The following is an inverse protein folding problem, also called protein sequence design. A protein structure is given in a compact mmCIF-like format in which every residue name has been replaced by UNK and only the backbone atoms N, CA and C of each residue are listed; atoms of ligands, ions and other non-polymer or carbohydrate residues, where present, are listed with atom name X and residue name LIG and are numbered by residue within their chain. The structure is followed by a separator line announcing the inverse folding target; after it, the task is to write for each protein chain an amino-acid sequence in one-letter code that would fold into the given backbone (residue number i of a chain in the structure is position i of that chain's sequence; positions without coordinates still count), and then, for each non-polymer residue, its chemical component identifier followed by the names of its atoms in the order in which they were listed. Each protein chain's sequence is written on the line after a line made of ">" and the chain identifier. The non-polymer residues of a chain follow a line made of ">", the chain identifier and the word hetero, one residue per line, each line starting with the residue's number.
data_IF_351133000524
#
_entry.id   IF_351133000524
#
_cell.length_a   1.000
_cell.length_b   1.000
_cell.length_c   1.000
_cell.angle_alpha   90.00
_cell.angle_beta   90.00
_cell.angle_gamma   90.00
#
_symmetry.space_group_name_H-M   'P 1'
#
loop_
_entity.id
_entity.type
_entity.pdbx_description
1 polymer ?
#
# COMPACT_ATOMS: atom_id res chain seq x y z
N UNK A 1 78.77 -32.70 97.30
CA UNK A 1 78.18 -31.57 96.30
C UNK A 1 77.65 -32.54 95.22
N UNK A 2 78.52 -33.27 95.06
CA UNK A 2 78.10 -34.32 93.58
C UNK A 2 76.96 -35.64 93.87
N UNK A 3 76.51 -35.98 95.51
CA UNK A 3 75.61 -36.79 95.31
C UNK A 3 74.14 -36.46 95.25
N UNK A 4 73.81 -35.38 95.80
CA UNK A 4 72.64 -34.00 95.75
C UNK A 4 72.50 -34.39 94.37
N UNK A 5 73.26 -33.69 93.44
CA UNK A 5 73.27 -33.58 91.76
C UNK A 5 72.76 -35.04 91.16
N UNK A 6 73.74 -36.17 91.54
CA UNK A 6 73.33 -37.14 90.76
C UNK A 6 71.65 -37.77 90.88
N UNK A 7 71.69 -37.52 92.29
CA UNK A 7 69.83 -38.17 92.84
C UNK A 7 68.87 -37.20 92.38
N UNK A 8 69.07 -36.05 92.03
CA UNK A 8 68.57 -34.89 91.23
C UNK A 8 68.37 -35.10 89.89
N UNK A 9 69.11 -35.63 89.19
CA UNK A 9 69.14 -36.21 87.78
C UNK A 9 68.26 -37.79 87.95
N UNK A 10 68.73 -38.50 88.45
CA UNK A 10 67.92 -39.67 88.14
C UNK A 10 66.71 -39.35 88.44
N UNK A 11 66.02 -38.99 89.32
CA UNK A 11 64.89 -38.39 89.59
C UNK A 11 63.80 -37.95 88.63
N UNK A 12 65.04 -36.43 88.08
CA UNK A 12 64.61 -36.08 86.69
C UNK A 12 64.40 -36.80 85.23
N UNK A 13 65.52 -37.82 85.04
CA UNK A 13 64.82 -39.01 84.66
C UNK A 13 64.16 -40.12 84.46
N UNK A 14 63.72 -40.21 85.56
CA UNK A 14 63.14 -41.28 85.80
C UNK A 14 61.13 -40.82 85.95
N UNK A 15 61.05 -39.34 86.24
CA UNK A 15 60.22 -38.80 85.94
C UNK A 15 59.78 -38.33 84.19
N UNK A 16 60.79 -38.43 83.77
CA UNK A 16 60.86 -37.92 82.20
C UNK A 16 59.95 -39.78 81.72
N UNK A 17 60.39 -40.76 81.74
CA UNK A 17 60.44 -42.18 81.40
C UNK A 17 58.99 -42.10 81.78
N UNK A 18 58.20 -42.17 82.87
CA UNK A 18 56.85 -42.02 82.83
C UNK A 18 56.11 -41.56 82.34
N UNK A 19 56.99 -39.81 82.05
CA UNK A 19 55.93 -38.81 80.89
C UNK A 19 56.01 -39.50 79.39
N UNK A 20 57.07 -40.05 78.92
CA UNK A 20 57.03 -41.04 78.03
C UNK A 20 56.22 -41.98 78.05
N UNK A 21 56.31 -42.97 79.02
CA UNK A 21 55.25 -44.30 79.03
C UNK A 21 53.85 -43.55 79.18
N UNK A 22 53.46 -42.26 79.64
CA UNK A 22 52.00 -42.11 79.49
C UNK A 22 51.65 -41.37 78.26
N UNK A 23 52.59 -40.80 77.43
CA UNK A 23 52.33 -40.44 75.82
C UNK A 23 52.03 -41.37 75.13
N UNK A 24 52.74 -42.81 75.14
CA UNK A 24 52.97 -43.34 74.43
C UNK A 24 51.63 -44.19 74.73
N UNK A 25 51.21 -44.15 75.94
CA UNK A 25 49.59 -45.24 76.11
C UNK A 25 48.54 -44.03 75.54
N UNK A 26 48.94 -42.85 75.87
CA UNK A 26 48.16 -41.85 75.19
C UNK A 26 47.98 -42.16 73.35
N UNK A 27 49.13 -42.35 73.01
CA UNK A 27 48.92 -41.97 71.13
C UNK A 27 48.41 -43.56 71.00
N UNK A 28 48.71 -44.76 71.77
CA UNK A 28 47.70 -45.70 71.95
C UNK A 28 46.50 -46.03 71.41
N UNK A 29 45.74 -44.94 72.45
CA UNK A 29 44.43 -44.70 72.40
C UNK A 29 44.17 -43.84 71.25
N UNK A 30 44.83 -43.12 70.31
CA UNK A 30 44.22 -42.44 69.64
C UNK A 30 42.86 -43.93 68.62
N UNK A 31 41.77 -43.57 68.30
CA UNK A 31 41.30 -44.61 67.34
C UNK A 31 41.79 -44.09 66.33
N UNK A 32 41.57 -45.38 65.38
CA UNK A 32 42.08 -44.98 63.98
C UNK A 32 41.17 -44.53 62.75
N UNK A 33 41.26 -42.94 62.84
CA UNK A 33 39.85 -42.02 62.25
C UNK A 33 40.12 -42.11 60.35
N UNK A 34 41.10 -43.55 60.05
CA UNK A 34 41.65 -43.12 58.77
C UNK A 34 40.20 -43.39 58.06
N UNK A 35 39.14 -44.57 58.55
CA UNK A 35 38.18 -44.68 57.61
C UNK A 35 37.14 -43.79 57.57
N UNK A 36 37.30 -42.62 58.43
CA UNK A 36 35.91 -41.53 58.48
C UNK A 36 36.38 -40.26 57.90
N UNK A 37 37.84 -40.28 57.70
CA UNK A 37 38.49 -39.10 56.16
C UNK A 37 38.00 -39.69 54.88
N UNK A 38 38.05 -41.14 55.02
CA UNK A 38 38.10 -41.86 53.60
C UNK A 38 36.50 -41.77 53.70
N UNK A 39 35.42 -41.98 54.35
CA UNK A 39 33.86 -41.79 53.95
C UNK A 39 33.71 -40.19 53.51
N UNK A 40 34.14 -39.28 53.83
CA UNK A 40 33.92 -37.70 54.10
C UNK A 40 34.42 -37.55 52.41
N UNK A 41 35.25 -38.34 52.18
CA UNK A 41 36.16 -37.72 51.07
C UNK A 41 35.27 -38.40 49.93
N UNK A 42 34.75 -39.88 49.96
CA UNK A 42 33.78 -40.42 49.09
C UNK A 42 32.33 -39.73 49.47
N UNK A 43 32.09 -39.16 50.34
CA UNK A 43 31.06 -38.29 50.11
C UNK A 43 30.96 -36.79 49.39
N UNK A 44 32.19 -36.23 49.73
CA UNK A 44 32.43 -35.24 48.77
C UNK A 44 32.40 -35.01 47.51
N UNK A 45 33.05 -36.17 46.85
CA UNK A 45 32.78 -36.15 45.58
C UNK A 45 31.63 -37.00 44.85
N UNK A 46 30.90 -37.59 45.56
CA UNK A 46 29.41 -37.73 45.00
C UNK A 46 28.69 -36.48 45.31
N UNK A 47 28.81 -35.43 46.38
CA UNK A 47 28.15 -34.36 45.82
C UNK A 47 28.34 -33.52 44.68
N UNK A 48 29.90 -33.64 44.65
CA UNK A 48 30.61 -33.20 43.18
C UNK A 48 29.67 -33.53 42.04
N UNK A 49 29.42 -34.74 42.11
CA UNK A 49 28.80 -35.26 40.43
C UNK A 49 27.89 -34.66 40.49
N UNK A 50 26.65 -35.09 41.88
CA UNK A 50 25.63 -34.27 41.81
C UNK A 50 25.46 -32.68 41.24
N UNK A 51 26.45 -32.35 42.19
CA UNK A 51 26.06 -30.89 41.68
C UNK A 51 26.23 -29.81 40.30
N UNK A 52 27.10 -30.87 39.51
CA UNK A 52 27.69 -30.85 38.22
C UNK A 52 26.31 -31.35 37.63
N UNK A 53 26.06 -32.46 37.66
CA UNK A 53 24.49 -33.05 36.86
C UNK A 53 23.76 -32.23 36.95
N UNK A 54 23.27 -31.34 38.31
CA UNK A 54 21.93 -30.60 38.53
C UNK A 54 22.84 -29.08 37.42
N UNK A 55 24.12 -28.81 37.45
CA UNK A 55 24.14 -27.53 37.13
C UNK A 55 23.63 -28.05 35.42
N UNK A 56 24.17 -29.01 34.53
CA UNK A 56 24.14 -28.83 33.52
C UNK A 56 22.42 -29.20 33.30
N UNK A 57 21.39 -29.65 33.61
CA UNK A 57 20.21 -29.76 33.47
C UNK A 57 19.45 -28.42 33.90
N UNK A 58 19.84 -27.61 34.09
CA UNK A 58 19.01 -26.11 35.01
C UNK A 58 19.60 -25.18 33.61
N UNK A 59 20.88 -25.65 32.54
CA UNK A 59 21.31 -24.91 31.29
C UNK A 59 20.48 -25.40 30.76
N UNK A 60 20.06 -26.22 30.25
CA UNK A 60 19.25 -27.05 29.29
C UNK A 60 17.74 -26.81 29.36
N UNK A 61 17.33 -26.58 30.49
CA UNK A 61 15.79 -25.90 30.56
C UNK A 61 15.88 -24.70 30.96
N UNK A 62 16.87 -24.19 30.67
CA UNK A 62 17.20 -22.29 30.69
C UNK A 62 16.89 -22.64 28.80
N UNK A 63 17.75 -23.06 28.11
CA UNK A 63 17.59 -22.68 26.78
C UNK A 63 16.15 -23.22 26.39
N UNK A 64 15.41 -24.55 26.71
CA UNK A 64 14.15 -25.02 26.72
C UNK A 64 13.40 -23.93 26.56
N UNK A 65 13.26 -22.55 27.98
CA UNK A 65 12.51 -21.59 28.03
C UNK A 65 12.70 -20.85 27.23
N UNK A 66 13.97 -20.29 26.89
CA UNK A 66 14.23 -19.31 25.97
C UNK A 66 13.55 -19.82 24.46
N UNK A 67 13.58 -20.82 24.00
CA UNK A 67 13.06 -21.56 22.68
C UNK A 67 11.35 -21.47 23.08
N UNK A 68 10.98 -21.68 24.01
CA UNK A 68 9.33 -21.50 24.04
C UNK A 68 9.06 -20.27 24.43
N UNK A 69 9.52 -18.94 24.86
CA UNK A 69 9.48 -18.02 24.75
C UNK A 69 9.61 -17.20 23.36
N UNK A 70 10.51 -17.83 22.09
CA UNK A 70 10.43 -17.33 20.87
C UNK A 70 9.52 -17.76 20.24
N UNK A 71 8.69 -18.73 20.36
CA UNK A 71 7.92 -19.34 19.80
C UNK A 71 6.90 -19.30 20.10
N UNK A 72 6.20 -18.63 21.22
CA UNK A 72 4.84 -17.61 21.71
C UNK A 72 5.09 -16.56 21.29
N UNK A 73 6.27 -15.91 20.96
CA UNK A 73 6.64 -14.77 20.49
C UNK A 73 6.13 -14.31 18.90
N UNK A 74 6.42 -15.54 18.48
CA UNK A 74 6.59 -15.62 16.87
C UNK A 74 5.08 -16.04 16.78
N UNK A 75 3.73 -17.10 17.42
CA UNK A 75 2.82 -16.90 17.55
C UNK A 75 1.74 -16.07 17.85
N UNK A 76 2.22 -15.77 18.95
CA UNK A 76 1.40 -14.24 19.02
C UNK A 76 1.44 -12.94 18.26
N UNK A 77 2.53 -12.76 17.15
CA UNK A 77 2.69 -12.24 16.14
C UNK A 77 1.20 -12.26 15.64
N UNK A 78 0.36 -11.46 15.46
CA UNK A 78 -0.73 -11.22 15.06
C UNK A 78 -0.56 -11.78 12.78
N UNK A 79 -0.62 -12.79 12.67
CA UNK A 79 -0.58 -12.62 10.67
C UNK A 79 -0.89 -11.66 9.83
N UNK A 80 0.17 -10.44 9.71
CA UNK A 80 -0.39 -9.47 9.01
C UNK A 80 -0.41 -9.94 8.15
N UNK A 81 -1.93 -10.84 7.58
CA UNK A 81 -2.25 -10.98 6.41
C UNK A 81 -2.75 -9.32 5.84
N UNK A 82 -1.82 -8.75 5.05
CA UNK A 82 -1.87 -7.46 4.37
C UNK A 82 -2.44 -8.06 3.03
N UNK A 83 -3.58 -8.53 2.82
CA UNK A 83 -4.36 -8.68 1.92
C UNK A 83 -4.28 -7.69 0.73
N UNK A 84 -3.20 -7.73 -0.05
CA UNK A 84 -2.94 -6.77 -1.27
C UNK A 84 -3.74 -6.99 -1.79
N UNK A 85 -4.88 -6.57 -2.14
CA UNK A 85 -6.31 -6.34 -3.60
C UNK A 85 -5.27 -5.62 -4.24
N UNK A 86 -4.55 -6.74 -5.17
CA UNK A 86 -3.89 -5.92 -6.38
C UNK A 86 -5.01 -5.92 -7.49
N UNK A 87 -5.63 -4.61 -7.01
CA UNK A 87 -6.50 -4.31 -8.38
C UNK A 87 -5.89 -4.49 -9.54
N UNK A 88 -5.75 -5.79 -10.26
CA UNK A 88 -5.25 -6.11 -11.17
C UNK A 88 -6.26 -5.90 -12.36
N UNK A 89 -6.82 -4.85 -12.95
CA UNK A 89 -7.33 -4.60 -14.46
C UNK A 89 -6.92 -5.30 -15.44
N UNK A 90 -7.70 -6.96 -15.47
CA UNK A 90 -7.36 -7.89 -16.75
C UNK A 90 -7.13 -6.63 -18.08
N UNK A 91 -5.63 -7.32 -18.26
CA UNK A 91 -5.18 -6.40 -20.01
C UNK A 91 -6.73 -6.81 -21.23
N UNK A 92 -7.57 -7.88 -21.11
CA UNK A 92 -8.80 -8.20 -21.68
C UNK A 92 -9.97 -7.14 -21.94
N UNK A 93 -10.06 -6.36 -20.17
CA UNK A 93 -10.81 -4.99 -20.38
C UNK A 93 -10.33 -3.50 -20.82
N UNK A 94 -9.01 -3.46 -20.82
CA UNK A 94 -8.43 -2.35 -21.89
C UNK A 94 -8.65 -2.81 -23.24
N UNK A 95 -8.66 -4.33 -23.55
CA UNK A 95 -8.85 -4.42 -24.71
C UNK A 95 -9.92 -4.01 -25.22
N UNK A 96 -11.26 -4.15 -24.55
CA UNK A 96 -13.01 -4.30 -24.73
C UNK A 96 -12.98 -2.33 -25.07
N UNK A 97 -12.53 -1.98 -23.54
CA UNK A 97 -12.49 -0.66 -23.73
C UNK A 97 -12.22 0.14 -25.13
N UNK A 98 -10.66 0.07 -25.08
CA UNK A 98 -10.37 0.21 -27.02
C UNK A 98 -11.18 -0.01 -27.79
N UNK A 99 -11.52 -1.34 -28.05
CA UNK A 99 -12.56 -1.86 -29.53
C UNK A 99 -13.65 -1.45 -28.99
N UNK A 100 -14.29 -1.19 -28.72
CA UNK A 100 -15.85 -0.49 -27.80
C UNK A 100 -15.60 1.00 -28.32
N UNK A 101 -14.84 1.75 -27.63
CA UNK A 101 -14.10 3.36 -28.03
C UNK A 101 -14.26 3.49 -29.94
N UNK A 102 -13.59 2.24 -30.60
CA UNK A 102 -13.24 2.49 -31.40
C UNK A 102 -14.07 2.05 -32.64
N UNK A 103 -14.85 1.10 -32.26
CA UNK A 103 -16.44 0.91 -32.77
C UNK A 103 -17.24 2.15 -32.63
N UNK A 104 -17.75 2.81 -31.52
CA UNK A 104 -18.03 3.89 -31.03
C UNK A 104 -18.02 5.13 -32.21
N UNK A 105 -16.58 5.86 -32.61
CA UNK A 105 -16.05 5.97 -33.27
C UNK A 105 -16.32 5.84 -34.90
N UNK A 106 -16.72 4.52 -35.52
CA UNK A 106 -16.48 4.04 -36.64
C UNK A 106 -18.16 4.28 -36.84
N UNK A 107 -18.90 3.52 -35.57
CA UNK A 107 -20.38 4.35 -36.20
C UNK A 107 -21.35 5.09 -36.24
N UNK A 108 -20.22 6.10 -35.32
CA UNK A 108 -20.94 7.54 -35.50
C UNK A 108 -20.19 8.14 -36.65
N UNK A 109 -19.12 8.21 -37.02
CA UNK A 109 -18.52 8.52 -38.53
C UNK A 109 -19.17 7.93 -39.38
N UNK A 110 -19.24 6.82 -39.50
CA UNK A 110 -20.64 6.48 -40.87
C UNK A 110 -21.80 7.09 -40.51
N UNK A 111 -22.16 7.09 -39.55
CA UNK A 111 -23.72 7.91 -39.48
C UNK A 111 -23.65 9.52 -39.62
N UNK A 112 -23.10 10.02 -39.39
CA UNK A 112 -22.53 11.76 -40.03
C UNK A 112 -21.79 11.44 -41.15
N UNK A 113 -21.49 10.60 -41.88
CA UNK A 113 -21.43 10.28 -43.40
C UNK A 113 -22.45 10.37 -44.42
N UNK A 114 -23.44 9.14 -43.59
CA UNK A 114 -24.16 9.05 -44.54
C UNK A 114 -25.62 10.18 -44.64
N UNK A 115 -25.58 10.93 -43.22
CA UNK A 115 -26.28 12.33 -43.08
C UNK A 115 -25.80 13.15 -43.95
N UNK A 116 -24.66 13.71 -44.04
CA UNK A 116 -23.93 14.12 -44.81
C UNK A 116 -23.81 14.08 -46.21
N UNK A 117 -24.05 13.00 -46.74
CA UNK A 117 -24.43 12.37 -48.00
C UNK A 117 -25.34 12.48 -48.36
N UNK A 118 -26.56 12.15 -47.55
CA UNK A 118 -28.20 12.56 -47.66
C UNK A 118 -28.63 13.43 -47.76
N UNK A 119 -27.96 14.90 -46.87
CA UNK A 119 -28.21 16.17 -47.35
C UNK A 119 -27.19 16.65 -48.73
N UNK A 120 -26.57 16.60 -48.76
CA UNK A 120 -25.77 16.73 -50.72
C UNK A 120 -26.41 16.30 -51.96
N UNK A 121 -27.05 15.06 -51.92
CA UNK A 121 -28.10 14.53 -52.50
C UNK A 121 -29.19 15.31 -52.97
N UNK A 122 -30.00 15.84 -51.23
CA UNK A 122 -30.78 16.67 -51.44
C UNK A 122 -30.64 17.87 -52.01
N UNK A 123 -29.27 18.17 -51.77
CA UNK A 123 -29.02 20.04 -52.33
C UNK A 123 -28.59 19.80 -54.00
N UNK A 124 -27.50 18.58 -54.18
CA UNK A 124 -27.61 18.53 -55.72
C UNK A 124 -28.98 18.96 -56.48
N UNK A 125 -29.80 17.88 -55.58
CA UNK A 125 -31.28 17.80 -56.79
C UNK A 125 -32.19 18.88 -56.39
N UNK A 126 -31.84 19.59 -55.50
CA UNK A 126 -32.46 21.32 -55.51
C UNK A 126 -31.89 22.02 -56.47
N UNK A 127 -30.61 21.82 -56.24
CA UNK A 127 -29.89 22.94 -57.08
C UNK A 127 -30.03 22.40 -58.85
N UNK A 128 -30.45 21.48 -59.49
CA UNK A 128 -30.27 20.53 -60.44
C UNK A 128 -31.89 21.23 -60.84
N UNK A 129 -32.91 21.03 -60.20
CA UNK A 129 -34.18 21.27 -60.18
C UNK A 129 -34.25 22.87 -60.47
N UNK A 130 -33.92 24.21 -59.97
CA UNK A 130 -33.36 24.95 -59.72
C UNK A 130 -32.89 25.26 -61.31
N UNK A 131 -31.63 24.49 -61.69
CA UNK A 131 -31.16 24.78 -63.17
C UNK A 131 -32.58 24.28 -64.66
N UNK A 132 -33.47 23.76 -64.07
CA UNK A 132 -34.08 23.25 -65.21
C UNK A 132 -35.38 23.82 -65.34
N UNK A 133 -35.78 24.38 -64.29
CA UNK A 133 -37.25 25.11 -63.98
C UNK A 133 -37.26 26.64 -63.65
N UNK A 134 -36.03 27.20 -63.64
CA UNK A 134 -35.33 28.17 -63.34
C UNK A 134 -35.87 29.43 -64.82
N UNK A 135 -36.38 30.93 -64.44
CA UNK A 135 -36.55 31.87 -65.77
C UNK A 135 -34.83 32.13 -65.68
N UNK A 136 -34.86 33.08 -67.42
CA UNK A 136 -33.35 33.35 -67.50
C UNK A 136 -32.40 34.17 -66.99
N UNK A 137 -33.18 35.24 -65.93
CA UNK A 137 -32.69 36.13 -64.61
C UNK A 137 -31.84 34.78 -63.47
N UNK A 138 -32.86 34.68 -62.91
CA UNK A 138 -32.16 33.42 -62.11
C UNK A 138 -31.33 32.13 -62.39
N UNK A 139 -31.25 31.68 -63.68
CA UNK A 139 -30.00 31.47 -64.09
C UNK A 139 -28.79 31.92 -63.98
N UNK A 140 -29.09 33.38 -64.70
CA UNK A 140 -27.91 34.48 -64.95
C UNK A 140 -27.25 34.04 -63.45
N UNK A 141 -27.89 34.63 -62.97
CA UNK A 141 -27.49 34.68 -61.32
C UNK A 141 -26.93 33.28 -60.79
N UNK A 142 -27.62 32.10 -60.70
CA UNK A 142 -26.96 30.70 -60.58
C UNK A 142 -25.46 30.63 -61.03
N UNK A 143 -25.23 30.96 -62.48
CA UNK A 143 -23.87 31.10 -63.25
C UNK A 143 -23.09 31.88 -62.74
N UNK A 144 -23.34 33.29 -62.39
CA UNK A 144 -22.72 34.10 -61.53
C UNK A 144 -22.13 33.88 -60.01
N UNK A 145 -22.92 33.45 -59.59
CA UNK A 145 -22.63 32.85 -58.10
C UNK A 145 -21.98 31.51 -58.16
N UNK A 146 -22.01 30.80 -59.01
CA UNK A 146 -20.61 29.54 -59.72
C UNK A 146 -19.61 29.93 -60.04
N UNK A 147 -19.66 31.02 -61.10
CA UNK A 147 -18.39 31.76 -61.36
C UNK A 147 -17.66 32.28 -59.83
N UNK A 148 -18.14 32.93 -59.09
CA UNK A 148 -17.83 33.72 -57.83
C UNK A 148 -17.17 32.65 -56.71
N UNK A 149 -17.73 31.70 -56.88
CA UNK A 149 -17.62 30.33 -55.94
C UNK A 149 -16.04 29.91 -56.30
N UNK A 150 -15.85 29.58 -57.34
CA UNK A 150 -14.74 28.94 -58.77
C UNK A 150 -13.55 30.19 -58.24
N UNK A 151 -13.73 31.52 -58.18
CA UNK A 151 -13.08 32.45 -58.05
C UNK A 151 -12.13 32.77 -56.88
N UNK A 152 -13.20 32.86 -55.98
CA UNK A 152 -13.42 34.27 -54.71
C UNK A 152 -13.16 32.50 -53.70
N UNK A 153 -12.14 32.15 -53.05
CA UNK A 153 -11.70 30.95 -51.93
C UNK A 153 -12.55 31.40 -50.38
N UNK A 154 -12.82 32.78 -50.34
CA UNK A 154 -13.27 33.15 -49.23
C UNK A 154 -14.93 33.29 -49.17
N UNK A 155 -16.12 32.80 -50.39
CA UNK A 155 -16.97 32.79 -50.34
C UNK A 155 -17.92 32.88 -49.27
N UNK A 156 -17.42 31.51 -49.53
CA UNK A 156 -17.82 30.67 -48.03
C UNK A 156 -18.38 31.11 -47.02
N UNK A 157 -16.89 31.75 -46.40
CA UNK A 157 -17.16 31.73 -44.99
C UNK A 157 -17.57 33.47 -44.85
N UNK A 158 -17.32 34.16 -46.14
CA UNK A 158 -18.22 35.95 -46.10
C UNK A 158 -19.78 35.56 -46.38
N UNK A 159 -20.36 34.59 -46.45
CA UNK A 159 -21.55 33.96 -47.08
C UNK A 159 -21.99 33.22 -45.16
N UNK A 160 -21.44 32.69 -44.65
CA UNK A 160 -21.58 32.24 -43.23
C UNK A 160 -21.43 33.40 -42.56
N UNK A 161 -20.68 34.07 -42.35
CA UNK A 161 -20.56 35.45 -41.67
C UNK A 161 -22.21 36.00 -41.66
N UNK A 162 -22.43 36.51 -43.18
CA UNK A 162 -23.32 37.64 -42.88
C UNK A 162 -24.57 36.84 -42.65
N UNK A 163 -25.02 35.02 -42.95
CA UNK A 163 -26.25 34.57 -42.58
C UNK A 163 -25.71 34.36 -40.77
N UNK A 164 -24.96 34.60 -40.22
CA UNK A 164 -25.26 34.43 -38.87
C UNK A 164 -25.56 35.73 -38.56
N UNK A 165 -24.92 36.96 -38.82
CA UNK A 165 -25.57 38.61 -38.82
C UNK A 165 -26.72 38.52 -39.08
N UNK A 166 -27.48 38.40 -40.23
CA UNK A 166 -28.72 37.91 -39.88
C UNK A 166 -29.43 37.24 -39.39
N UNK A 167 -29.31 36.39 -38.66
CA UNK A 167 -29.59 35.64 -37.83
C UNK A 167 -29.89 36.31 -36.36
N UNK A 168 -28.84 37.11 -35.98
CA UNK A 168 -28.48 37.77 -34.68
C UNK A 168 -29.27 38.44 -34.88
N UNK A 169 -29.74 39.48 -36.03
CA UNK A 169 -30.63 41.14 -36.27
C UNK A 169 -32.46 40.55 -36.07
N UNK A 170 -32.13 39.20 -36.70
CA UNK A 170 -33.64 38.13 -36.98
C UNK A 170 -34.19 38.40 -35.09
N UNK A 171 -33.33 37.44 -34.71
CA UNK A 171 -33.38 37.49 -32.90
C UNK A 171 -33.57 38.66 -32.25
N UNK A 172 -32.73 39.75 -32.68
CA UNK A 172 -32.83 41.17 -32.18
C UNK A 172 -34.07 41.58 -32.41
N UNK A 173 -34.90 41.37 -33.51
CA UNK A 173 -36.26 42.20 -33.98
C UNK A 173 -37.20 41.11 -33.81
N UNK A 174 -37.39 39.96 -33.41
CA UNK A 174 -38.46 39.07 -32.76
C UNK A 174 -38.32 39.09 -31.68
N UNK A 175 -37.33 39.54 -30.31
CA UNK A 175 -37.31 40.10 -28.79
C UNK A 175 -37.56 41.66 -28.52
N UNK A 176 -37.39 42.40 -29.55
CA UNK A 176 -38.00 43.37 -29.41
C UNK A 176 -39.35 43.71 -29.81
N UNK A 177 -40.10 42.53 -30.74
CA UNK A 177 -41.38 42.34 -30.94
C UNK A 177 -42.10 41.40 -29.90
N UNK A 178 -41.59 40.95 -29.24
CA UNK A 178 -41.91 40.55 -27.91
C UNK A 178 -42.25 41.59 -27.03
N UNK A 179 -40.94 42.33 -26.70
CA UNK A 179 -40.76 43.19 -25.82
C UNK A 179 -42.11 44.82 -25.30
N UNK A 180 -42.23 44.90 -26.92
CA UNK A 180 -43.79 45.99 -27.37
C UNK A 180 -44.75 45.44 -26.91
N UNK A 181 -45.40 43.75 -27.31
CA UNK A 181 -45.85 43.33 -27.22
C UNK A 181 -46.74 43.19 -25.81
N UNK A 182 -45.44 42.72 -24.80
CA UNK A 182 -46.06 43.26 -23.54
C UNK A 182 -45.91 44.44 -22.62
N UNK A 183 -44.96 45.62 -23.37
CA UNK A 183 -45.67 47.09 -22.55
C UNK A 183 -46.87 47.64 -22.87
N UNK A 184 -47.46 46.86 -24.11
CA UNK A 184 -48.83 47.60 -24.85
C UNK A 184 -49.68 46.56 -23.81
N UNK A 185 -49.13 45.45 -23.27
CA UNK A 185 -50.36 44.82 -22.48
C UNK A 185 -50.32 45.06 -21.09
N UNK A 186 -48.51 45.63 -20.94
CA UNK A 186 -48.51 46.16 -18.89
C UNK A 186 -49.63 47.74 -19.54
N UNK A 187 -49.49 48.53 -20.36
CA UNK A 187 -50.51 49.70 -20.13
C UNK A 187 -51.57 49.50 -20.66
N UNK A 188 -52.09 48.81 -21.10
CA UNK A 188 -53.80 48.41 -21.21
C UNK A 188 -54.13 47.42 -19.70
N UNK A 189 -53.59 47.03 -19.28
CA UNK A 189 -53.28 47.04 -17.86
C UNK A 189 -53.43 47.43 -16.35
N UNK A 190 -52.37 49.12 -16.76
CA UNK A 190 -52.61 50.07 -16.32
C UNK A 190 -53.74 51.09 -16.30
N UNK A 191 -53.84 51.73 -17.52
CA UNK A 191 -55.23 52.51 -18.34
C UNK A 191 -56.75 51.93 -18.39
N UNK A 192 -56.60 50.67 -17.81
CA UNK A 192 -57.86 49.51 -17.44
C UNK A 192 -58.58 49.88 -15.90
N UNK A 193 -57.94 50.87 -15.17
CA UNK A 193 -58.62 50.87 -13.91
C UNK A 193 -59.16 51.96 -13.74
#
# INVERSE_FOLDING_TARGET
>A
MDDILMKSVIEKVEAQENKIGEIEAAIKNIPDNTVGIADVKNAVKSIKEIAESISFQIQEMRELSKAIIEVRDRLNRPVTSTVQHHHYIPKIIWLCIVLFVSLAVVCTGWYMTANTLTEYKANDTKYRYLKLNSNKSLLDLLYRTDSLFRTDAGLRDSVIQQEEENQRIFEMLQKANSMEREAEELKRKATGR
#
